data_IF_783587119789
#
_entry.id   IF_783587119789
#
_cell.length_a   1.000
_cell.length_b   1.000
_cell.length_c   1.000
_cell.angle_alpha   90.00
_cell.angle_beta   90.00
_cell.angle_gamma   90.00
#
_symmetry.space_group_name_H-M   'P 1'
#
loop_
_entity.id
_entity.type
_entity.pdbx_description
1 polymer ?
#
# COMPACT_ATOMS: atom_id res chain seq x y z
N UNK A 1 18.93 42.91 -2.76
CA UNK A 1 19.18 42.35 -1.49
C UNK A 1 18.05 41.76 -1.10
N UNK A 2 17.14 40.90 -0.75
CA UNK A 2 16.07 40.48 -0.06
C UNK A 2 16.32 40.04 1.27
N UNK A 3 16.17 39.74 2.19
CA UNK A 3 16.65 39.01 3.22
C UNK A 3 15.77 37.97 3.74
N UNK A 4 16.12 37.12 3.53
CA UNK A 4 15.05 35.91 3.75
C UNK A 4 15.43 35.55 5.47
N UNK A 5 14.48 35.87 6.40
CA UNK A 5 14.35 35.59 7.79
C UNK A 5 13.87 34.44 7.58
N UNK A 6 14.49 33.32 7.99
CA UNK A 6 13.92 31.73 8.32
C UNK A 6 13.49 31.75 9.69
N UNK A 7 12.06 31.89 9.34
CA UNK A 7 11.58 31.31 10.97
C UNK A 7 11.28 30.24 11.19
N UNK A 8 12.10 29.54 12.49
CA UNK A 8 12.22 28.74 13.17
C UNK A 8 11.25 28.29 14.06
N UNK A 9 10.30 27.42 13.32
CA UNK A 9 9.20 27.70 14.58
C UNK A 9 9.59 26.95 15.68
N UNK A 10 10.15 26.64 16.35
CA UNK A 10 10.02 26.15 17.61
C UNK A 10 8.56 25.46 18.30
N UNK A 11 8.65 24.18 17.77
CA UNK A 11 7.20 24.03 18.60
C UNK A 11 7.41 22.90 19.53
N UNK A 12 7.57 24.10 21.02
CA UNK A 12 7.64 23.89 22.66
C UNK A 12 6.71 23.07 22.81
N UNK A 13 6.67 21.91 23.44
CA UNK A 13 5.33 20.95 23.93
C UNK A 13 4.81 21.81 25.25
N UNK A 14 3.39 22.30 24.80
CA UNK A 14 2.66 22.74 26.05
C UNK A 14 2.88 22.21 26.90
N UNK A 15 3.43 21.59 27.72
CA UNK A 15 2.72 20.80 28.96
C UNK A 15 1.80 22.05 29.61
N UNK A 16 0.79 21.36 30.18
CA UNK A 16 -0.35 21.92 30.75
C UNK A 16 0.59 22.65 32.13
N UNK A 17 0.16 23.81 32.67
CA UNK A 17 0.99 24.02 33.91
C UNK A 17 1.19 23.50 34.91
N UNK A 18 2.49 23.58 35.13
CA UNK A 18 3.05 22.19 36.32
C UNK A 18 2.47 23.31 37.44
N UNK A 19 1.67 21.93 38.12
CA UNK A 19 1.61 22.62 39.57
C UNK A 19 2.74 22.68 40.55
N UNK A 20 3.28 23.69 40.87
CA UNK A 20 4.49 23.94 41.15
C UNK A 20 5.18 22.53 41.90
N UNK A 21 6.39 21.80 41.79
CA UNK A 21 6.52 20.81 42.40
C UNK A 21 7.54 21.18 43.32
N UNK A 22 7.15 20.78 44.64
CA UNK A 22 8.46 21.48 46.12
C UNK A 22 8.79 20.00 46.71
N UNK A 23 10.18 20.30 46.63
CA UNK A 23 10.71 19.82 47.93
C UNK A 23 11.47 20.77 48.80
N UNK A 24 11.27 20.20 49.79
CA UNK A 24 11.10 21.26 51.21
C UNK A 24 12.04 22.22 50.95
N UNK A 25 11.34 23.60 50.78
CA UNK A 25 12.17 24.80 50.56
C UNK A 25 12.79 25.28 49.16
N UNK A 26 12.55 24.53 48.15
CA UNK A 26 13.24 24.79 46.67
C UNK A 26 12.00 23.98 46.01
N UNK A 27 11.81 24.93 44.84
CA UNK A 27 10.60 25.33 43.86
C UNK A 27 10.84 25.09 42.03
N UNK A 28 10.64 24.09 41.59
CA UNK A 28 11.26 23.81 40.49
C UNK A 28 10.16 24.57 39.78
N UNK A 29 10.60 25.09 38.87
CA UNK A 29 9.97 26.42 37.71
C UNK A 29 10.02 25.87 36.47
N UNK A 30 10.76 25.52 35.87
CA UNK A 30 10.65 25.05 34.26
C UNK A 30 11.64 24.17 34.13
N UNK A 31 10.91 23.42 33.38
CA UNK A 31 12.24 22.00 32.71
C UNK A 31 12.40 21.78 31.26
N UNK A 32 12.87 21.61 30.70
CA UNK A 32 13.49 21.31 28.93
C UNK A 32 14.16 20.18 28.83
N UNK A 33 13.40 19.41 28.34
CA UNK A 33 14.42 17.83 28.05
C UNK A 33 14.15 18.16 26.50
N UNK A 34 15.27 18.14 25.98
CA UNK A 34 15.33 18.35 24.27
C UNK A 34 16.46 17.43 23.97
N UNK A 35 16.26 16.92 22.78
CA UNK A 35 17.18 15.86 21.48
C UNK A 35 17.69 16.69 20.94
N UNK A 36 18.80 17.27 20.80
CA UNK A 36 19.77 17.90 19.35
C UNK A 36 20.56 17.32 18.91
N UNK A 37 20.14 16.44 17.62
CA UNK A 37 21.00 15.21 16.97
C UNK A 37 21.75 14.26 17.77
N UNK A 38 22.85 14.20 18.14
CA UNK A 38 23.28 13.02 19.49
C UNK A 38 23.39 13.37 20.87
N UNK A 39 23.09 14.05 21.00
CA UNK A 39 22.87 15.15 22.65
C UNK A 39 21.41 14.99 22.75
N UNK A 40 21.66 14.86 24.53
CA UNK A 40 20.52 15.25 25.06
C UNK A 40 20.50 16.81 26.15
N UNK A 41 19.65 17.34 25.87
CA UNK A 41 19.95 18.65 26.76
C UNK A 41 18.95 19.04 27.45
N UNK A 42 19.36 19.23 28.88
CA UNK A 42 18.87 18.93 30.39
C UNK A 42 18.80 20.50 30.42
N UNK A 43 17.16 21.19 30.73
CA UNK A 43 17.69 22.43 31.82
C UNK A 43 16.47 22.69 32.53
N UNK A 44 16.81 23.32 33.48
CA UNK A 44 15.58 23.14 34.62
C UNK A 44 16.10 24.34 35.62
N UNK A 45 14.74 25.13 36.02
CA UNK A 45 15.17 26.28 36.95
C UNK A 45 14.69 26.30 37.83
N UNK A 46 15.24 26.16 39.47
CA UNK A 46 15.09 25.95 40.40
C UNK A 46 14.82 27.08 41.65
N UNK A 47 13.83 26.98 42.08
CA UNK A 47 13.60 28.77 43.22
C UNK A 47 14.22 28.38 44.19
N UNK A 48 15.33 28.67 44.66
CA UNK A 48 15.87 28.73 45.97
C UNK A 48 15.81 29.81 47.02
N UNK A 49 14.54 30.52 46.85
CA UNK A 49 14.40 31.91 47.64
C UNK A 49 14.43 31.18 49.26
N UNK A 50 13.94 30.21 49.82
CA UNK A 50 13.08 29.54 50.77
C UNK A 50 14.68 28.81 51.57
N UNK A 51 15.55 28.40 50.67
CA UNK A 51 16.60 27.42 51.03
C UNK A 51 17.22 28.30 52.07
N UNK A 52 17.64 27.56 52.78
CA UNK A 52 18.51 28.32 54.04
C UNK A 52 19.79 27.03 54.59
N UNK A 53 21.04 27.62 54.35
CA UNK A 53 22.33 27.08 54.11
C UNK A 53 22.90 27.35 55.76
N UNK A 54 22.83 26.10 56.48
CA UNK A 54 22.99 27.23 58.27
C UNK A 54 25.16 26.94 58.08
N UNK A 55 25.73 28.16 58.53
CA UNK A 55 27.21 28.20 58.81
C UNK A 55 28.21 26.81 58.47
N UNK A 56 27.68 25.67 59.48
CA UNK A 56 28.22 24.55 59.63
C UNK A 56 27.61 23.48 58.56
N UNK A 57 26.81 23.71 58.03
CA UNK A 57 25.99 22.67 56.79
C UNK A 57 26.03 22.88 55.04
N UNK A 58 26.26 21.85 54.21
CA UNK A 58 25.80 22.11 53.37
C UNK A 58 24.71 21.32 52.45
N UNK A 59 24.26 21.94 51.57
CA UNK A 59 23.00 21.61 50.96
C UNK A 59 23.77 21.31 49.10
N UNK A 60 23.65 19.52 48.97
CA UNK A 60 23.47 19.52 47.45
C UNK A 60 22.26 19.29 46.96
N UNK A 61 21.82 19.48 45.75
CA UNK A 61 21.10 19.66 44.87
C UNK A 61 21.31 18.86 43.34
N UNK A 62 21.44 17.53 43.14
CA UNK A 62 21.57 16.47 42.48
C UNK A 62 20.63 16.36 41.58
N UNK A 63 20.42 15.96 40.07
CA UNK A 63 19.96 15.62 39.06
C UNK A 63 20.40 14.31 38.63
N UNK A 64 19.31 13.52 38.02
CA UNK A 64 19.10 11.98 37.52
C UNK A 64 18.22 11.65 36.37
N UNK A 65 19.11 11.80 35.50
CA UNK A 65 17.94 10.67 34.34
C UNK A 65 18.15 9.33 35.08
N UNK A 66 16.47 9.09 34.73
CA UNK A 66 16.26 7.15 35.15
C UNK A 66 15.76 6.78 34.38
N UNK A 67 15.83 5.63 34.10
CA UNK A 67 14.99 4.68 33.28
C UNK A 67 14.85 2.88 33.76
N UNK A 68 14.03 2.47 34.57
CA UNK A 68 13.93 1.13 34.95
C UNK A 68 15.33 0.87 36.09
N UNK A 69 16.02 0.56 35.16
CA UNK A 69 17.79 -0.23 35.75
C UNK A 69 18.66 0.88 34.93
N UNK A 70 18.17 1.16 34.21
CA UNK A 70 19.64 2.22 33.59
C UNK A 70 19.01 4.11 34.39
N UNK A 71 19.89 5.01 34.48
CA UNK A 71 20.27 5.49 35.54
C UNK A 71 21.49 6.55 34.35
N UNK A 72 21.51 7.92 34.87
CA UNK A 72 22.66 9.01 34.00
C UNK A 72 22.88 10.06 35.37
N UNK A 73 23.84 10.11 35.72
CA UNK A 73 24.44 11.45 36.86
C UNK A 73 24.45 12.52 35.85
N UNK A 74 23.18 13.52 35.87
CA UNK A 74 23.33 14.86 35.64
C UNK A 74 24.13 15.68 36.09
N UNK A 75 24.92 15.35 37.36
CA UNK A 75 25.68 16.23 38.37
C UNK A 75 25.12 17.36 39.28
N UNK A 76 25.21 17.95 39.68
CA UNK A 76 24.43 19.27 40.55
C UNK A 76 25.11 19.95 41.02
N UNK A 77 24.30 20.79 41.96
CA UNK A 77 24.99 22.50 43.24
C UNK A 77 25.07 21.95 43.80
N UNK A 78 26.64 22.15 45.03
CA UNK A 78 26.44 22.09 46.14
C UNK A 78 26.81 23.72 46.88
N UNK A 79 25.85 23.98 47.65
CA UNK A 79 25.92 25.19 48.57
C UNK A 79 26.48 25.14 49.81
N UNK A 80 27.84 25.31 50.33
CA UNK A 80 28.13 25.25 51.61
C UNK A 80 27.62 26.77 52.67
N UNK A 81 27.53 26.36 53.36
CA UNK A 81 27.66 27.68 54.93
C UNK A 81 29.18 27.77 54.82
N UNK A 82 29.00 29.25 55.14
CA UNK A 82 30.48 29.82 55.78
C UNK A 82 31.75 28.98 56.05
N UNK A 83 31.27 28.22 57.70
CA UNK A 83 32.62 27.54 57.85
C UNK A 83 32.46 25.88 57.38
N UNK A 84 31.85 25.37 56.88
CA UNK A 84 31.64 24.11 55.97
C UNK A 84 32.64 24.43 54.51
N UNK A 85 32.34 25.46 54.02
CA UNK A 85 33.07 26.03 52.79
C UNK A 85 34.60 26.10 53.03
N UNK A 86 35.13 26.55 53.87
CA UNK A 86 36.05 27.05 54.78
C UNK A 86 36.93 25.18 54.96
N UNK A 87 36.25 24.47 55.35
CA UNK A 87 36.44 23.00 55.55
C UNK A 87 36.30 22.41 54.00
N UNK A 88 35.87 22.33 53.17
CA UNK A 88 35.80 21.98 52.14
C UNK A 88 36.99 22.15 51.29
N UNK A 89 37.46 23.39 51.20
CA UNK A 89 38.32 24.43 50.74
C UNK A 89 40.29 23.87 51.49
N UNK A 90 39.91 23.40 52.50
CA UNK A 90 41.08 22.48 53.37
C UNK A 90 41.62 21.46 52.90
N UNK A 91 40.25 20.68 53.12
CA UNK A 91 40.07 19.11 52.79
C UNK A 91 40.49 18.60 51.58
N UNK A 92 40.09 19.51 50.29
CA UNK A 92 39.71 19.28 48.54
C UNK A 92 38.69 17.89 48.73
N UNK A 93 37.88 17.88 49.52
CA UNK A 93 36.71 17.09 49.50
C UNK A 93 35.61 17.40 49.24
N UNK A 94 35.22 17.98 47.90
CA UNK A 94 33.89 18.20 47.34
C UNK A 94 32.34 16.94 47.59
N UNK A 95 31.22 17.62 47.64
CA UNK A 95 30.00 17.16 47.59
C UNK A 95 29.81 16.79 45.89
N UNK A 96 30.25 17.45 45.29
CA UNK A 96 30.73 17.52 43.58
C UNK A 96 31.48 17.27 43.08
N UNK A 97 31.31 16.07 42.38
CA UNK A 97 33.06 16.14 41.73
C UNK A 97 33.27 16.67 40.41
N UNK A 98 34.80 17.09 40.32
CA UNK A 98 35.26 17.99 39.71
C UNK A 98 34.70 17.91 38.33
N UNK A 99 34.55 18.60 37.55
CA UNK A 99 33.58 18.01 36.14
C UNK A 99 32.15 18.26 35.92
N UNK A 100 31.51 17.68 37.38
CA UNK A 100 30.31 17.37 36.94
C UNK A 100 29.46 17.96 37.76
N UNK A 101 29.74 19.41 38.14
CA UNK A 101 29.00 20.31 38.46
C UNK A 101 29.19 21.73 39.57
N UNK A 102 28.58 22.19 40.00
CA UNK A 102 29.76 23.42 41.05
C UNK A 102 29.65 23.11 42.50
N UNK A 103 30.40 23.93 43.07
CA UNK A 103 30.71 23.85 44.90
C UNK A 103 30.75 25.13 45.04
N UNK A 104 29.78 25.82 45.44
CA UNK A 104 29.61 27.70 45.81
C UNK A 104 28.86 27.86 47.05
N UNK A 105 29.64 28.70 47.87
CA UNK A 105 29.07 29.05 49.32
C UNK A 105 27.77 29.46 49.03
N UNK A 106 26.96 29.52 50.16
CA UNK A 106 25.63 29.81 50.45
C UNK A 106 24.93 31.45 50.22
N UNK A 107 26.16 32.54 50.60
CA UNK A 107 25.82 33.62 50.09
C UNK A 107 26.33 34.20 48.36
N UNK A 108 26.59 33.10 47.98
CA UNK A 108 26.75 33.30 45.95
C UNK A 108 25.49 32.53 46.02
N UNK A 109 24.22 32.36 46.05
CA UNK A 109 23.17 31.36 45.59
C UNK A 109 22.30 32.39 45.05
N UNK A 110 21.61 32.25 43.53
CA UNK A 110 20.50 32.89 43.62
C UNK A 110 19.37 32.82 43.89
N UNK A 111 18.59 33.37 43.59
CA UNK A 111 17.18 33.51 44.00
C UNK A 111 16.76 32.01 43.12
N UNK A 112 17.46 32.28 41.39
CA UNK A 112 16.95 31.22 40.89
C UNK A 112 17.85 30.45 40.52
N UNK A 113 17.93 29.09 40.33
CA UNK A 113 19.25 28.51 39.83
C UNK A 113 18.89 27.88 38.15
N UNK A 114 19.53 28.53 37.56
CA UNK A 114 19.19 27.89 35.62
C UNK A 114 20.82 27.09 35.89
N UNK A 115 20.09 25.55 35.93
CA UNK A 115 20.96 24.04 35.90
C UNK A 115 20.49 23.70 34.23
N UNK A 116 21.47 23.89 33.53
CA UNK A 116 21.86 23.30 32.13
C UNK A 116 23.32 22.57 31.90
N UNK A 117 22.62 21.44 31.81
CA UNK A 117 24.00 20.38 30.91
C UNK A 117 23.57 19.79 29.84
N UNK A 118 24.09 19.13 28.41
CA UNK A 118 24.13 18.04 27.81
C UNK A 118 25.00 17.07 27.88
N UNK A 119 24.64 15.79 27.59
CA UNK A 119 25.09 14.39 27.92
C UNK A 119 24.79 14.12 26.34
N UNK A 120 25.74 13.06 25.48
CA UNK A 120 25.31 12.05 24.75
C UNK A 120 24.20 11.19 24.84
N UNK A 121 23.27 11.29 23.73
CA UNK A 121 21.46 10.87 23.88
C UNK A 121 22.37 9.27 23.92
N UNK A 122 21.45 8.89 24.84
CA UNK A 122 21.17 7.21 24.58
C UNK A 122 19.92 6.18 24.82
N UNK A 123 19.03 5.37 23.67
CA UNK A 123 18.42 4.99 23.46
C UNK A 123 17.19 4.27 24.57
N UNK A 124 18.26 3.96 26.03
CA UNK A 124 17.04 3.96 27.11
C UNK A 124 16.54 5.71 27.90
N UNK A 125 17.06 6.70 27.20
CA UNK A 125 16.82 7.71 27.60
C UNK A 125 15.00 7.90 27.34
N UNK A 126 14.51 7.14 26.23
CA UNK A 126 13.38 7.69 25.65
C UNK A 126 12.52 6.91 26.73
N UNK A 127 11.54 7.70 27.55
CA UNK A 127 10.27 7.20 29.07
C UNK A 127 11.50 7.66 30.16
N UNK A 128 12.66 8.09 30.09
CA UNK A 128 13.36 8.37 31.23
C UNK A 128 12.83 9.49 31.93
N UNK A 129 12.58 9.67 33.10
CA UNK A 129 12.09 10.53 34.11
C UNK A 129 13.47 11.65 35.02
N UNK A 130 13.20 12.87 34.78
CA UNK A 130 14.07 13.73 35.35
C UNK A 130 14.17 13.73 36.88
N UNK A 131 14.73 13.66 37.84
CA UNK A 131 15.21 13.20 39.27
C UNK A 131 15.47 14.59 39.70
N UNK A 132 15.32 15.58 40.69
CA UNK A 132 16.14 15.95 41.76
C UNK A 132 16.48 15.53 43.12
N UNK A 133 17.35 15.40 43.19
CA UNK A 133 17.86 14.86 45.14
C UNK A 133 18.56 16.06 45.75
N UNK A 134 17.82 16.07 46.79
CA UNK A 134 18.32 17.13 48.15
C UNK A 134 18.87 16.18 48.81
N UNK A 135 20.08 16.77 49.15
CA UNK A 135 20.79 15.95 50.44
C UNK A 135 21.34 17.26 50.92
N UNK A 136 21.33 17.18 52.52
CA UNK A 136 21.49 18.44 53.44
C UNK A 136 22.51 17.25 54.33
N UNK A 137 23.98 18.04 54.75
CA UNK A 137 25.04 17.30 55.57
C UNK A 137 25.34 18.53 56.08
N UNK A 138 26.04 17.86 57.67
CA UNK A 138 26.25 18.44 58.88
C UNK A 138 28.32 18.27 58.95
N UNK A 139 28.66 18.01 59.76
CA UNK A 139 30.06 17.99 60.08
C UNK A 139 30.58 16.82 59.67
N UNK A 140 31.69 16.47 59.40
CA UNK A 140 32.23 15.35 58.56
C UNK A 140 31.53 14.27 57.43
N UNK A 141 30.95 14.64 56.60
CA UNK A 141 29.84 14.50 55.68
C UNK A 141 28.99 13.24 56.27
N UNK A 142 28.62 14.04 57.37
CA UNK A 142 27.46 13.11 57.87
C UNK A 142 26.29 13.57 57.08
N UNK A 143 25.07 12.56 56.39
CA UNK A 143 24.11 12.64 56.00
C UNK A 143 22.86 13.10 57.31
N UNK A 144 22.29 14.42 56.95
CA UNK A 144 21.10 14.78 57.80
C UNK A 144 20.12 14.91 57.01
N UNK A 145 19.80 14.96 55.83
CA UNK A 145 18.47 14.92 55.30
C UNK A 145 18.50 14.10 53.81
N UNK A 146 17.65 13.21 52.97
CA UNK A 146 17.77 13.22 52.05
C UNK A 146 16.04 12.76 51.28
N UNK A 147 16.19 13.71 50.20
CA UNK A 147 14.72 13.64 49.65
C UNK A 147 14.67 14.05 47.92
N UNK A 148 14.04 12.97 47.10
CA UNK A 148 14.04 12.90 46.08
C UNK A 148 13.07 12.78 44.99
N UNK A 149 12.41 14.38 44.14
CA UNK A 149 11.29 13.71 43.32
C UNK A 149 11.62 13.73 41.94
N UNK A 150 10.89 13.10 41.48
CA UNK A 150 10.47 13.43 39.79
C UNK A 150 9.94 14.71 39.38
N UNK A 151 10.47 15.08 38.82
CA UNK A 151 10.30 16.53 37.99
C UNK A 151 9.62 16.82 36.68
N UNK A 152 9.97 16.03 35.73
CA UNK A 152 9.55 15.62 34.06
C UNK A 152 10.00 14.06 33.76
N UNK A 153 9.61 13.78 32.81
CA UNK A 153 9.53 13.04 31.47
C UNK A 153 10.16 13.66 30.29
N UNK A 154 10.92 12.34 29.71
CA UNK A 154 11.38 12.37 28.52
C UNK A 154 10.70 11.29 27.62
N UNK A 155 9.63 11.93 26.69
CA UNK A 155 9.69 11.10 25.62
C UNK A 155 9.25 11.12 24.23
N UNK A 156 9.58 10.50 23.54
CA UNK A 156 10.14 11.08 21.95
C UNK A 156 8.59 9.92 21.65
N UNK A 157 7.54 11.31 20.95
CA UNK A 157 6.71 10.80 19.82
C UNK A 157 6.66 9.66 19.32
N UNK A 158 5.71 8.68 19.25
CA UNK A 158 6.03 7.29 18.08
C UNK A 158 5.55 8.07 16.99
N UNK A 159 6.46 7.67 15.61
CA UNK A 159 6.07 7.94 14.53
C UNK A 159 4.28 8.17 14.05
N UNK A 160 4.05 9.15 13.58
CA UNK A 160 2.52 9.18 12.68
C UNK A 160 2.28 9.72 11.24
N UNK A 161 2.27 8.87 11.09
CA UNK A 161 2.26 8.77 9.20
C UNK A 161 1.16 9.60 8.52
N UNK A 162 1.08 10.20 7.84
CA UNK A 162 0.78 10.75 6.62
C UNK A 162 0.48 10.07 5.53
N UNK A 163 -0.78 9.53 5.38
CA UNK A 163 -1.69 8.41 4.34
C UNK A 163 -1.69 9.35 3.24
N UNK A 164 -1.26 9.14 1.98
CA UNK A 164 -2.30 9.38 0.42
C UNK A 164 -2.62 8.88 -0.12
N UNK A 165 -3.92 8.48 -0.74
CA UNK A 165 -4.70 7.62 -1.32
C UNK A 165 -4.19 8.38 -3.13
N UNK A 166 -4.05 8.01 -3.92
CA UNK A 166 -3.98 8.28 -5.35
C UNK A 166 -5.67 8.14 -5.72
N UNK A 167 -5.81 9.37 -6.69
CA UNK A 167 -7.28 9.43 -7.59
C UNK A 167 -6.43 8.69 -8.93
N UNK A 168 -7.22 7.52 -9.44
CA UNK A 168 -6.83 7.05 -10.51
C UNK A 168 -7.52 8.04 -11.36
N UNK A 169 -6.80 7.50 -13.17
CA UNK A 169 -6.92 8.42 -13.94
C UNK A 169 -8.37 7.74 -14.40
N UNK A 170 -9.10 8.93 -14.41
CA UNK A 170 -10.29 8.95 -15.60
C UNK A 170 -10.79 7.67 -16.41
N UNK A 171 -11.45 6.54 -16.69
CA UNK A 171 -11.74 6.53 -18.04
C UNK A 171 -12.76 6.91 -18.84
N UNK A 172 -11.86 7.31 -20.22
CA UNK A 172 -13.04 8.38 -20.94
C UNK A 172 -14.12 7.63 -21.46
N UNK A 173 -14.10 6.31 -21.93
CA UNK A 173 -15.17 5.45 -22.12
C UNK A 173 -14.32 4.42 -21.39
N UNK A 174 -15.76 3.56 -20.62
CA UNK A 174 -15.52 1.91 -20.41
C UNK A 174 -15.61 1.26 -21.27
N UNK A 175 -14.94 0.75 -21.89
CA UNK A 175 -14.92 -1.12 -22.56
C UNK A 175 -14.93 -1.83 -22.15
N UNK A 176 -16.02 -2.78 -22.13
CA UNK A 176 -15.70 -3.91 -21.79
C UNK A 176 -16.09 -5.05 -23.03
N UNK A 177 -15.63 -6.29 -22.99
CA UNK A 177 -16.41 -7.28 -23.73
C UNK A 177 -17.10 -8.66 -23.17
N UNK A 178 -17.42 -9.31 -24.05
CA UNK A 178 -17.63 -10.71 -24.17
C UNK A 178 -17.23 -11.60 -24.60
N UNK A 179 -16.89 -12.91 -24.93
CA UNK A 179 -16.47 -13.81 -26.08
C UNK A 179 -16.81 -14.97 -25.50
N UNK A 180 -17.06 -15.57 -26.38
CA UNK A 180 -17.76 -17.32 -26.58
C UNK A 180 -17.56 -17.81 -27.57
N UNK A 181 -17.61 -19.25 -27.93
CA UNK A 181 -18.05 -20.12 -29.02
C UNK A 181 -19.15 -21.19 -28.87
N UNK A 182 -19.64 -20.94 -30.07
CA UNK A 182 -20.91 -21.87 -30.08
C UNK A 182 -20.39 -22.98 -31.41
N UNK A 183 -21.19 -24.23 -30.89
CA UNK A 183 -20.42 -24.70 -31.62
C UNK A 183 -21.92 -25.86 -32.94
N UNK A 184 -22.57 -25.03 -33.81
CA UNK A 184 -23.58 -24.96 -34.81
C UNK A 184 -23.49 -26.27 -35.90
N UNK A 185 -24.16 -26.94 -35.56
CA UNK A 185 -24.66 -28.03 -36.42
C UNK A 185 -24.85 -27.65 -38.15
N UNK A 186 -24.51 -28.38 -38.81
CA UNK A 186 -24.94 -27.57 -40.34
C UNK A 186 -25.24 -29.41 -40.63
N UNK A 187 -25.99 -29.68 -41.68
CA UNK A 187 -26.26 -31.19 -42.27
C UNK A 187 -24.98 -31.06 -43.49
N UNK A 188 -24.53 -31.92 -44.06
CA UNK A 188 -23.60 -32.19 -44.86
C UNK A 188 -23.52 -31.04 -46.54
N UNK A 189 -22.57 -30.69 -46.58
CA UNK A 189 -22.42 -29.11 -47.42
C UNK A 189 -23.43 -28.14 -47.24
N UNK A 190 -24.46 -28.19 -46.19
CA UNK A 190 -25.40 -27.12 -46.29
C UNK A 190 -24.38 -26.04 -45.15
N UNK A 191 -24.99 -24.47 -45.36
CA UNK A 191 -24.43 -23.49 -44.66
C UNK A 191 -25.57 -23.36 -43.86
N UNK A 192 -26.65 -23.47 -44.65
CA UNK A 192 -28.23 -22.60 -43.98
C UNK A 192 -28.42 -23.17 -42.33
N UNK A 193 -28.59 -22.29 -40.93
CA UNK A 193 -28.48 -22.59 -39.58
C UNK A 193 -30.04 -23.23 -39.95
N UNK A 194 -30.61 -24.31 -39.32
CA UNK A 194 -32.12 -25.25 -38.82
C UNK A 194 -31.55 -25.21 -37.16
N UNK A 195 -32.36 -24.20 -36.42
CA UNK A 195 -32.63 -24.27 -34.86
C UNK A 195 -33.03 -25.42 -34.29
N UNK A 196 -33.94 -26.36 -35.01
CA UNK A 196 -33.87 -27.60 -34.53
C UNK A 196 -33.23 -28.43 -34.78
N UNK A 197 -32.01 -28.29 -35.43
CA UNK A 197 -31.14 -29.62 -35.82
C UNK A 197 -29.91 -29.94 -34.66
N UNK A 198 -29.63 -31.15 -34.48
CA UNK A 198 -29.59 -31.31 -33.44
C UNK A 198 -29.22 -30.54 -32.35
N UNK A 199 -28.11 -29.96 -31.47
CA UNK A 199 -28.34 -29.00 -30.87
C UNK A 199 -28.46 -27.56 -30.45
N UNK A 200 -28.65 -27.27 -32.00
CA UNK A 200 -28.35 -25.80 -32.61
C UNK A 200 -29.44 -25.00 -31.82
N UNK A 201 -30.69 -25.24 -31.11
CA UNK A 201 -31.32 -24.43 -30.01
C UNK A 201 -30.34 -23.93 -28.90
N UNK A 202 -29.95 -24.97 -28.52
CA UNK A 202 -28.36 -25.04 -27.21
C UNK A 202 -27.79 -23.68 -27.38
N UNK A 203 -26.94 -23.81 -28.49
CA UNK A 203 -25.92 -23.24 -28.55
C UNK A 203 -26.28 -22.00 -29.33
N UNK A 204 -27.33 -21.73 -30.18
CA UNK A 204 -28.07 -20.43 -30.28
C UNK A 204 -28.23 -19.67 -29.23
N UNK A 205 -28.82 -20.14 -28.21
CA UNK A 205 -29.21 -19.95 -27.21
C UNK A 205 -28.15 -19.04 -26.12
N UNK A 206 -27.07 -19.81 -26.26
CA UNK A 206 -25.71 -19.35 -25.47
C UNK A 206 -25.19 -17.99 -26.07
N UNK A 207 -25.14 -17.53 -27.43
CA UNK A 207 -24.82 -15.79 -28.29
C UNK A 207 -26.10 -15.52 -27.63
N UNK A 208 -27.32 -16.15 -27.60
CA UNK A 208 -28.40 -14.87 -27.50
C UNK A 208 -28.56 -14.32 -26.14
N UNK A 209 -27.82 -15.17 -25.37
CA UNK A 209 -27.72 -15.33 -23.66
C UNK A 209 -26.62 -13.80 -23.53
N UNK A 210 -25.61 -14.74 -24.28
CA UNK A 210 -24.74 -13.09 -24.49
C UNK A 210 -25.03 -11.81 -24.63
N UNK A 211 -25.89 -11.92 -26.07
CA UNK A 211 -26.10 -10.46 -26.79
C UNK A 211 -27.19 -10.17 -25.24
N UNK A 212 -27.85 -10.76 -25.13
CA UNK A 212 -29.15 -10.32 -24.12
C UNK A 212 -28.68 -9.77 -22.70
N UNK A 213 -27.60 -10.17 -22.32
CA UNK A 213 -26.63 -9.69 -20.93
C UNK A 213 -26.63 -8.41 -21.00
N UNK A 214 -26.06 -8.13 -22.21
CA UNK A 214 -25.28 -6.68 -22.41
C UNK A 214 -26.78 -5.64 -23.19
N UNK A 215 -27.15 -6.29 -23.58
CA UNK A 215 -28.68 -5.28 -24.32
C UNK A 215 -29.13 -4.67 -23.79
N UNK A 216 -30.11 -5.62 -22.69
CA UNK A 216 -31.57 -5.17 -21.76
C UNK A 216 -30.54 -4.44 -20.27
N UNK A 217 -29.48 -4.52 -20.32
CA UNK A 217 -28.92 -3.81 -19.46
C UNK A 217 -28.75 -1.92 -19.98
N UNK A 218 -29.40 -0.95 -19.62
CA UNK A 218 -29.83 -0.12 -19.67
C UNK A 218 -28.40 1.15 -19.46
N UNK A 219 -27.59 0.28 -18.66
CA UNK A 219 -26.15 0.98 -18.85
C UNK A 219 -25.21 0.73 -19.91
N UNK A 220 -25.47 -0.51 -20.56
CA UNK A 220 -24.53 -0.77 -21.79
C UNK A 220 -24.56 -0.16 -23.02
N UNK A 221 -24.09 -0.15 -23.81
CA UNK A 221 -23.89 0.15 -25.49
C UNK A 221 -23.47 -0.71 -26.12
N UNK A 222 -23.79 -1.53 -26.57
CA UNK A 222 -22.76 -2.79 -27.81
C UNK A 222 -22.41 -1.75 -28.61
N UNK A 223 -21.07 -2.06 -29.03
CA UNK A 223 -20.11 -0.92 -29.81
C UNK A 223 -19.83 -1.75 -30.80
N UNK A 224 -19.24 -3.38 -30.85
CA UNK A 224 -18.95 -4.05 -31.73
C UNK A 224 -19.52 -5.29 -31.52
N UNK A 225 -19.75 -6.35 -32.79
CA UNK A 225 -20.10 -7.61 -32.27
C UNK A 225 -19.41 -7.89 -33.85
N UNK A 226 -18.53 -9.03 -33.62
CA UNK A 226 -18.16 -9.89 -34.62
C UNK A 226 -17.80 -11.34 -34.57
N UNK A 227 -18.37 -12.11 -35.35
CA UNK A 227 -18.31 -13.80 -35.52
C UNK A 227 -17.09 -14.03 -36.62
N UNK A 228 -16.60 -15.27 -35.45
CA UNK A 228 -15.57 -15.78 -36.92
C UNK A 228 -15.67 -17.39 -36.82
N UNK A 229 -16.03 -18.05 -38.26
CA UNK A 229 -16.53 -19.47 -38.30
C UNK A 229 -15.20 -20.09 -38.91
N UNK A 230 -15.28 -21.19 -38.34
CA UNK A 230 -14.71 -22.40 -38.35
C UNK A 230 -15.27 -23.57 -38.56
N UNK A 231 -14.00 -24.47 -40.05
CA UNK A 231 -14.27 -25.40 -40.10
C UNK A 231 -13.49 -26.53 -40.24
N UNK A 232 -13.13 -27.93 -39.59
CA UNK A 232 -12.10 -29.20 -39.75
C UNK A 232 -11.55 -29.59 -41.14
N UNK A 233 -10.38 -29.99 -40.23
CA UNK A 233 -9.50 -30.36 -42.18
C UNK A 233 -9.66 -31.36 -42.27
N UNK A 234 -11.13 -31.60 -42.89
CA UNK A 234 -11.73 -32.77 -43.29
C UNK A 234 -12.25 -33.09 -44.99
N UNK A 235 -11.96 -31.93 -45.25
CA UNK A 235 -12.14 -31.89 -46.79
C UNK A 235 -11.09 -30.98 -47.61
N UNK A 236 -10.92 -30.81 -49.05
CA UNK A 236 -10.32 -30.41 -49.87
C UNK A 236 -10.54 -28.62 -49.21
N UNK A 237 -9.13 -27.94 -48.96
CA UNK A 237 -9.20 -26.79 -48.30
C UNK A 237 -10.22 -25.73 -48.67
N UNK A 238 -10.55 -25.48 -50.45
CA UNK A 238 -11.20 -25.10 -51.05
C UNK A 238 -12.59 -25.00 -50.35
N UNK A 239 -13.02 -26.52 -50.40
CA UNK A 239 -14.21 -26.82 -50.15
C UNK A 239 -14.68 -25.98 -48.05
N UNK A 240 -13.87 -26.27 -47.79
CA UNK A 240 -14.16 -26.11 -46.16
C UNK A 240 -14.00 -24.24 -46.15
N UNK A 241 -13.23 -23.19 -47.12
CA UNK A 241 -13.37 -21.93 -47.08
C UNK A 241 -14.81 -21.89 -47.39
N UNK A 242 -15.56 -22.35 -48.64
CA UNK A 242 -16.58 -21.90 -48.58
C UNK A 242 -18.10 -22.54 -47.65
N UNK A 243 -18.04 -23.65 -46.70
CA UNK A 243 -18.13 -23.62 -45.60
C UNK A 243 -18.09 -22.65 -44.99
N UNK A 244 -16.65 -22.58 -44.73
CA UNK A 244 -16.54 -21.24 -43.63
C UNK A 244 -17.48 -20.54 -43.61
N UNK A 245 -16.92 -19.77 -45.07
CA UNK A 245 -17.35 -18.30 -45.68
C UNK A 245 -18.95 -18.59 -45.11
N UNK A 246 -19.66 -19.45 -45.78
CA UNK A 246 -21.16 -19.48 -45.81
C UNK A 246 -22.21 -20.06 -43.97
N UNK A 247 -21.42 -20.34 -43.78
CA UNK A 247 -22.20 -20.79 -42.21
C UNK A 247 -21.75 -19.72 -41.44
N UNK A 248 -21.03 -18.90 -40.97
CA UNK A 248 -20.08 -17.62 -40.73
C UNK A 248 -21.26 -16.76 -41.24
N UNK A 249 -21.66 -16.41 -42.63
CA UNK A 249 -22.49 -15.46 -42.88
C UNK A 249 -23.65 -15.79 -42.57
N UNK A 250 -24.29 -17.08 -42.54
CA UNK A 250 -26.03 -17.19 -41.91
C UNK A 250 -26.11 -17.22 -40.98
N UNK A 251 -25.04 -17.07 -40.01
CA UNK A 251 -25.06 -16.77 -38.53
C UNK A 251 -25.42 -15.13 -38.89
N UNK A 252 -24.71 -14.44 -39.06
CA UNK A 252 -24.38 -13.37 -38.98
C UNK A 252 -26.53 -13.11 -39.45
N UNK A 253 -26.66 -13.24 -40.27
CA UNK A 253 -27.72 -13.24 -41.24
C UNK A 253 -28.83 -13.14 -40.07
N UNK A 254 -28.46 -14.68 -39.16
CA UNK A 254 -29.75 -14.93 -38.36
C UNK A 254 -29.68 -14.33 -37.16
N UNK A 255 -28.30 -13.81 -36.52
CA UNK A 255 -28.69 -12.62 -35.14
C UNK A 255 -28.72 -11.50 -35.70
N UNK A 256 -28.63 -11.09 -36.98
CA UNK A 256 -28.59 -9.48 -37.64
C UNK A 256 -30.45 -9.33 -37.85
N UNK A 257 -30.96 -10.46 -38.00
CA UNK A 257 -32.73 -10.53 -38.49
C UNK A 257 -33.14 -10.57 -36.95
N UNK A 258 -32.52 -11.18 -36.20
CA UNK A 258 -33.04 -11.07 -34.73
C UNK A 258 -33.44 -9.98 -33.88
N UNK A 259 -31.76 -9.30 -33.86
CA UNK A 259 -31.73 -8.30 -33.16
C UNK A 259 -31.73 -6.76 -33.82
N UNK A 260 -32.40 -7.01 -34.90
CA UNK A 260 -32.42 -6.13 -35.99
C UNK A 260 -31.40 -5.13 -36.13
N UNK A 261 -29.97 -5.31 -35.94
CA UNK A 261 -28.25 -4.76 -36.59
C UNK A 261 -28.68 -4.07 -37.73
N UNK A 262 -27.97 -3.31 -38.11
CA UNK A 262 -27.62 -2.51 -39.50
C UNK A 262 -26.83 -3.24 -40.08
N UNK A 263 -26.99 -3.47 -41.55
CA UNK A 263 -26.17 -4.51 -42.68
C UNK A 263 -25.14 -4.28 -42.39
N UNK A 264 -23.97 -3.44 -41.59
CA UNK A 264 -22.48 -3.36 -41.54
C UNK A 264 -22.25 -3.40 -39.89
N UNK A 265 -23.10 -3.77 -39.06
CA UNK A 265 -22.60 -3.72 -37.46
C UNK A 265 -22.00 -5.10 -37.25
N UNK A 266 -21.99 -5.95 -37.83
CA UNK A 266 -21.69 -6.95 -37.45
C UNK A 266 -20.62 -7.37 -38.48
N UNK A 267 -19.13 -7.46 -37.94
CA UNK A 267 -17.85 -8.10 -38.33
C UNK A 267 -17.55 -9.51 -38.50
N UNK A 268 -17.90 -10.37 -39.78
CA UNK A 268 -17.52 -11.59 -40.05
C UNK A 268 -16.07 -11.65 -40.44
N UNK A 269 -15.47 -12.56 -39.91
CA UNK A 269 -13.95 -13.29 -40.76
C UNK A 269 -14.44 -15.37 -40.47
N UNK A 270 -13.62 -15.47 -40.84
CA UNK A 270 -13.58 -17.12 -41.26
C UNK A 270 -12.21 -17.62 -41.11
N UNK A 271 -11.97 -19.09 -40.91
CA UNK A 271 -10.77 -20.00 -40.78
C UNK A 271 -11.06 -21.50 -41.51
N UNK A 272 -10.44 -21.42 -42.84
CA UNK A 272 -10.75 -22.20 -43.47
C UNK A 272 -10.51 -23.69 -42.79
N UNK A 273 -9.58 -24.07 -42.32
CA UNK A 273 -9.34 -25.45 -41.43
C UNK A 273 -8.77 -24.51 -40.11
N UNK A 274 -9.32 -24.97 -39.02
CA UNK A 274 -9.01 -25.09 -37.67
C UNK A 274 -7.52 -25.39 -36.99
N UNK A 275 -6.23 -25.32 -37.67
CA UNK A 275 -5.29 -25.91 -37.00
C UNK A 275 -4.63 -25.97 -36.26
N UNK A 276 -5.01 -24.62 -35.25
CA UNK A 276 -4.63 -24.45 -34.75
C UNK A 276 -5.49 -25.31 -32.70
N UNK A 277 -6.57 -24.83 -33.43
CA UNK A 277 -7.37 -26.13 -32.16
C UNK A 277 -6.97 -27.55 -32.52
N UNK A 278 -6.96 -28.25 -33.79
CA UNK A 278 -6.50 -29.39 -34.04
C UNK A 278 -4.91 -29.63 -33.45
N UNK A 279 -3.77 -29.11 -32.95
CA UNK A 279 -2.25 -29.08 -32.88
C UNK A 279 -2.98 -28.91 -31.11
N UNK A 280 -3.91 -27.98 -30.50
CA UNK A 280 -3.99 -27.73 -29.06
C UNK A 280 -4.55 -29.44 -28.41
N UNK A 281 -5.80 -29.98 -29.18
CA UNK A 281 -6.17 -30.90 -28.96
C UNK A 281 -5.01 -32.12 -29.10
N UNK A 282 -4.57 -32.76 -29.99
CA UNK A 282 -3.21 -33.82 -30.61
C UNK A 282 -2.09 -33.02 -29.25
N UNK A 283 -1.78 -31.61 -28.78
CA UNK A 283 -0.91 -31.88 -27.61
C UNK A 283 -1.22 -32.43 -26.54
N UNK A 284 -2.19 -31.95 -26.17
CA UNK A 284 -3.35 -32.91 -24.64
C UNK A 284 -3.58 -34.14 -24.25
N UNK A 285 -3.68 -34.89 -25.79
CA UNK A 285 -4.28 -36.21 -25.79
C UNK A 285 -3.16 -37.00 -25.50
N UNK A 286 -3.64 -38.28 -25.58
CA UNK A 286 -2.42 -39.60 -25.54
C UNK A 286 -2.10 -40.64 -26.47
N UNK A 287 -2.36 -39.73 -27.41
CA UNK A 287 -2.01 -40.53 -28.98
C UNK A 287 -0.77 -41.21 -29.08
N UNK A 288 -0.46 -42.05 -29.71
CA UNK A 288 0.90 -42.93 -29.72
C UNK A 288 1.76 -41.82 -30.28
N UNK A 289 1.61 -41.40 -31.82
CA UNK A 289 2.29 -40.44 -32.53
C UNK A 289 1.97 -39.11 -32.37
N UNK A 290 1.64 -38.41 -31.30
CA UNK A 290 1.28 -37.26 -30.99
C UNK A 290 2.47 -35.97 -31.79
N UNK A 291 3.63 -36.35 -31.22
CA UNK A 291 4.77 -35.75 -31.59
C UNK A 291 4.69 -35.73 -32.85
N UNK A 292 4.90 -36.15 -33.74
CA UNK A 292 5.03 -36.84 -34.91
C UNK A 292 3.56 -36.04 -36.02
N UNK A 293 2.81 -36.28 -35.23
CA UNK A 293 1.67 -35.51 -35.66
C UNK A 293 1.65 -33.74 -35.92
N UNK A 294 2.00 -33.20 -34.59
CA UNK A 294 2.41 -31.82 -34.07
C UNK A 294 3.46 -31.43 -35.35
N UNK A 295 4.35 -32.41 -35.73
CA UNK A 295 5.36 -31.94 -36.66
C UNK A 295 4.89 -31.60 -37.92
N UNK A 296 3.78 -32.25 -38.14
CA UNK A 296 3.02 -32.27 -39.67
C UNK A 296 1.97 -31.46 -39.58
N UNK A 297 1.45 -30.64 -38.58
CA UNK A 297 0.56 -29.70 -38.17
C UNK A 297 1.45 -28.43 -38.52
N UNK A 298 2.37 -28.16 -38.15
CA UNK A 298 3.31 -27.29 -37.85
C UNK A 298 4.51 -27.30 -39.20
N UNK A 299 4.40 -27.66 -39.93
CA UNK A 299 4.91 -27.65 -41.50
C UNK A 299 4.41 -26.44 -42.07
N UNK A 300 5.16 -25.82 -42.92
CA UNK A 300 4.94 -24.83 -43.77
C UNK A 300 4.47 -24.93 -45.04
N UNK A 301 3.09 -25.70 -45.25
CA UNK A 301 3.18 -26.26 -46.55
C UNK A 301 1.53 -26.03 -46.64
N UNK A 302 1.22 -26.60 -47.97
CA UNK A 302 -0.85 -26.47 -48.53
C UNK A 302 -1.00 -27.47 -47.29
N UNK A 303 -2.46 -27.13 -46.94
CA UNK A 303 -3.25 -27.42 -46.17
C UNK A 303 -4.03 -28.77 -46.49
N UNK A 304 -4.25 -29.60 -47.30
CA UNK A 304 -4.65 -30.23 -48.25
C UNK A 304 -3.84 -31.65 -48.08
N UNK A 305 -2.41 -31.29 -48.06
CA UNK A 305 -1.09 -31.88 -48.17
C UNK A 305 -1.06 -32.26 -46.51
N UNK A 306 -0.76 -31.52 -45.59
CA UNK A 306 -0.91 -32.17 -44.37
C UNK A 306 -1.86 -32.84 -43.52
N UNK A 307 -3.38 -33.21 -44.26
CA UNK A 307 -4.17 -33.79 -44.14
C UNK A 307 -3.80 -35.00 -44.55
N UNK A 308 -3.78 -34.84 -45.63
CA UNK A 308 -3.19 -36.13 -46.55
C UNK A 308 -1.59 -37.11 -45.81
N UNK A 309 -1.19 -36.33 -44.73
CA UNK A 309 0.32 -37.09 -44.53
C UNK A 309 -0.05 -37.45 -43.40
N UNK A 310 -1.05 -36.94 -42.77
CA UNK A 310 -1.60 -37.41 -41.31
C UNK A 310 -2.32 -38.45 -41.63
N UNK A 311 -3.31 -38.68 -42.70
CA UNK A 311 -4.63 -39.49 -42.72
C UNK A 311 -3.81 -41.00 -43.76
N UNK A 312 -2.44 -40.99 -44.41
CA UNK A 312 -1.69 -41.58 -44.78
C UNK A 312 -0.54 -42.38 -44.06
N UNK A 313 -0.34 -41.89 -43.39
CA UNK A 313 1.11 -42.25 -42.27
C UNK A 313 0.29 -42.49 -41.18
N UNK A 314 -0.34 -41.92 -40.51
CA UNK A 314 -1.12 -42.03 -38.81
C UNK A 314 -2.66 -42.66 -39.26
N UNK A 315 -2.90 -43.33 -39.89
CA UNK A 315 -4.29 -44.25 -40.15
C UNK A 315 -5.32 -43.92 -39.09
N UNK A 316 -4.61 -44.95 -38.14
CA UNK A 316 -5.55 -45.33 -36.81
C UNK A 316 -6.05 -43.56 -35.86
N UNK A 317 -4.78 -42.66 -36.13
CA UNK A 317 -5.06 -41.48 -35.24
C UNK A 317 -5.75 -40.45 -35.75
N UNK A 318 -5.69 -40.27 -37.60
CA UNK A 318 -6.81 -39.78 -38.23
C UNK A 318 -8.49 -40.61 -37.74
N UNK A 319 -8.42 -41.63 -38.14
CA UNK A 319 -10.06 -41.93 -37.67
C UNK A 319 -10.54 -41.93 -36.40
N UNK A 320 -9.08 -41.51 -35.47
CA UNK A 320 -9.29 -41.35 -33.96
C UNK A 320 -10.21 -39.85 -33.82
N UNK A 321 -9.03 -38.80 -34.51
CA UNK A 321 -9.26 -37.44 -34.53
C UNK A 321 -10.53 -36.84 -35.42
N UNK A 322 -10.86 -37.87 -36.55
CA UNK A 322 -12.07 -37.39 -37.10
C UNK A 322 -13.01 -37.51 -36.14
N UNK A 323 -13.17 -38.21 -35.24
CA UNK A 323 -14.51 -38.62 -34.63
C UNK A 323 -14.81 -38.23 -33.44
N UNK A 324 -13.42 -37.60 -32.39
CA UNK A 324 -13.15 -37.32 -31.52
C UNK A 324 -12.86 -35.93 -30.97
N UNK A 325 -12.24 -35.20 -32.20
CA UNK A 325 -11.72 -34.11 -32.36
C UNK A 325 -12.39 -32.86 -33.30
N UNK A 326 -12.59 -33.71 -34.32
CA UNK A 326 -12.74 -32.88 -35.60
C UNK A 326 -14.57 -31.99 -35.77
N UNK A 327 -14.99 -33.02 -34.93
CA UNK A 327 -16.85 -32.23 -34.94
C UNK A 327 -16.23 -30.96 -33.60
N UNK A 328 -15.41 -30.95 -33.15
CA UNK A 328 -15.15 -29.73 -31.47
C UNK A 328 -14.54 -28.05 -32.91
N UNK A 329 -13.45 -28.96 -33.78
CA UNK A 329 -13.13 -27.62 -34.53
C UNK A 329 -13.70 -27.12 -35.68
N UNK A 330 -15.10 -27.38 -35.85
CA UNK A 330 -16.16 -26.83 -36.43
C UNK A 330 -17.17 -25.82 -35.68
N UNK A 331 -16.86 -24.54 -35.23
CA UNK A 331 -16.97 -23.60 -34.20
C UNK A 331 -17.48 -22.45 -35.42
N UNK A 332 -18.15 -21.73 -34.28
CA UNK A 332 -18.08 -19.86 -34.32
C UNK A 332 -17.66 -19.51 -33.10
N UNK A 333 -16.97 -19.00 -33.23
CA UNK A 333 -16.47 -17.37 -32.07
C UNK A 333 -17.33 -16.30 -31.95
N UNK A 334 -17.83 -15.96 -31.11
CA UNK A 334 -18.43 -14.62 -31.03
C UNK A 334 -17.69 -13.42 -30.01
N UNK A 335 -17.56 -12.70 -30.43
CA UNK A 335 -17.16 -10.89 -29.66
C UNK A 335 -18.38 -10.35 -29.75
N UNK A 336 -18.34 -9.37 -28.52
CA UNK A 336 -19.64 -8.76 -28.02
C UNK A 336 -18.31 -7.32 -27.62
N UNK A 337 -18.29 -6.42 -27.82
CA UNK A 337 -17.82 -4.96 -27.48
C UNK A 337 -18.77 -4.09 -27.12
N UNK A 338 -18.69 -3.27 -25.84
CA UNK A 338 -19.65 -3.10 -25.28
C UNK A 338 -19.18 -1.59 -24.74
N UNK A 339 -19.73 -0.77 -24.41
CA UNK A 339 -19.56 0.57 -23.41
C UNK A 339 -20.51 1.01 -22.13
N UNK A 340 -19.74 1.23 -21.00
CA UNK A 340 -20.99 1.48 -19.77
C UNK A 340 -20.69 2.57 -19.71
N UNK A 341 -22.03 3.77 -19.31
CA UNK A 341 -21.62 4.98 -18.79
C UNK A 341 -20.78 5.65 -17.53
N UNK A 342 -20.51 6.44 -17.56
CA UNK A 342 -20.17 6.71 -16.26
C UNK A 342 -21.10 6.76 -15.33
N UNK A 343 -20.64 6.74 -14.38
CA UNK A 343 -21.47 7.31 -13.00
C UNK A 343 -21.15 8.13 -11.87
N UNK A 344 -21.49 8.88 -11.83
CA UNK A 344 -20.82 10.44 -11.11
C UNK A 344 -22.12 10.72 -9.92
N UNK A 345 -22.87 10.47 -9.35
CA UNK A 345 -23.54 10.08 -8.24
C UNK A 345 -22.99 9.36 -7.23
N UNK A 346 -22.97 9.76 -5.80
CA UNK A 346 -22.01 8.64 -5.25
C UNK A 346 -23.03 7.62 -4.41
N UNK A 347 -24.59 7.58 -4.45
CA UNK A 347 -25.27 6.91 -3.84
C UNK A 347 -25.66 6.28 -5.06
N UNK A 348 -25.37 6.51 -6.43
CA UNK A 348 -25.79 5.42 -7.67
C UNK A 348 -24.60 4.48 -7.52
N UNK A 349 -23.17 5.53 -7.70
CA UNK A 349 -22.25 4.11 -7.76
C UNK A 349 -21.98 3.50 -6.42
N UNK A 350 -22.89 3.67 -4.99
CA UNK A 350 -22.56 2.67 -3.72
C UNK A 350 -24.03 1.67 -3.86
N UNK A 351 -24.81 1.85 -4.94
CA UNK A 351 -25.90 0.42 -5.76
C UNK A 351 -25.21 -0.12 -6.41
N UNK A 352 -24.10 0.09 -7.70
CA UNK A 352 -23.24 -0.43 -8.24
C UNK A 352 -22.23 -1.32 -8.03
N UNK A 353 -21.55 -0.88 -7.04
CA UNK A 353 -20.37 -1.66 -5.78
C UNK A 353 -20.93 -2.62 -5.05
N UNK A 354 -22.61 -2.38 -4.48
CA UNK A 354 -23.18 -4.24 -3.90
C UNK A 354 -23.89 -4.78 -5.20
N UNK A 355 -24.03 -4.46 -6.04
CA UNK A 355 -24.87 -4.99 -7.14
C UNK A 355 -23.84 -5.87 -7.94
N UNK A 356 -22.96 -4.94 -8.76
CA UNK A 356 -22.38 -5.07 -10.19
C UNK A 356 -20.97 -4.26 -9.69
N UNK A 357 -20.14 -4.55 -9.21
CA UNK A 357 -19.43 -3.96 -9.24
C UNK A 357 -17.77 -3.85 -10.06
N UNK A 358 -18.28 -4.94 -11.24
CA UNK A 358 -17.25 -5.09 -12.55
C UNK A 358 -17.88 -3.76 -13.48
N UNK A 359 -18.88 -3.16 -13.02
CA UNK A 359 -19.14 -2.22 -13.89
C UNK A 359 -18.67 -0.59 -13.32
N UNK A 360 -17.89 -0.99 -12.27
CA UNK A 360 -17.57 0.24 -11.96
C UNK A 360 -15.77 0.77 -12.73
N UNK A 361 -15.41 1.96 -12.72
CA UNK A 361 -13.84 2.02 -13.08
C UNK A 361 -13.30 2.20 -11.98
N UNK A 362 -12.16 2.65 -11.74
CA UNK A 362 -10.95 2.57 -10.48
C UNK A 362 -11.41 4.18 -9.89
N UNK A 363 -11.64 4.88 -10.86
CA UNK A 363 -12.19 6.16 -10.39
C UNK A 363 -13.31 6.77 -9.64
N UNK A 364 -14.22 5.65 -10.19
CA UNK A 364 -15.43 5.62 -9.51
C UNK A 364 -15.43 4.81 -8.22
N UNK A 365 -14.54 3.56 -7.64
CA UNK A 365 -14.21 3.18 -6.74
C UNK A 365 -13.90 4.04 -5.68
N UNK A 366 -12.66 4.50 -5.99
CA UNK A 366 -11.79 6.18 -5.38
C UNK A 366 -13.04 6.94 -5.28
N UNK A 367 -13.56 7.72 -5.87
CA UNK A 367 -15.07 8.72 -5.51
C UNK A 367 -15.86 7.94 -4.44
N UNK A 368 -16.52 6.65 -4.28
CA UNK A 368 -16.99 5.99 -3.51
C UNK A 368 -16.00 6.04 -2.12
N UNK A 369 -14.67 5.47 -2.21
CA UNK A 369 -13.61 5.77 -1.14
C UNK A 369 -13.99 6.71 -0.58
N UNK A 370 -14.27 8.18 -1.05
CA UNK A 370 -14.15 9.35 -0.64
C UNK A 370 -15.03 9.85 0.22
N UNK A 371 -16.22 8.84 0.03
CA UNK A 371 -17.65 9.12 0.87
C UNK A 371 -17.46 8.29 2.15
N UNK A 372 -16.58 7.67 2.69
CA UNK A 372 -16.23 6.56 3.78
C UNK A 372 -15.08 7.49 4.74
N UNK A 373 -15.32 7.31 5.93
CA UNK A 373 -14.04 7.79 7.21
C UNK A 373 -12.72 7.51 6.45
N UNK A 374 -11.52 8.14 6.96
CA UNK A 374 -10.27 7.24 6.54
C UNK A 374 -9.89 6.28 7.40
N UNK A 375 -9.35 5.09 6.91
CA UNK A 375 -9.00 3.77 7.94
C UNK A 375 -10.58 3.42 8.92
N UNK A 376 -11.41 3.45 7.58
CA UNK A 376 -12.87 2.47 8.05
C UNK A 376 -12.85 1.36 7.39
N UNK A 377 -13.72 0.16 7.63
CA UNK A 377 -13.66 -0.80 7.22
C UNK A 377 -14.61 -0.69 5.99
N UNK A 378 -15.36 0.35 5.46
CA UNK A 378 -16.28 0.86 4.58
C UNK A 378 -15.13 0.79 3.24
N UNK A 379 -13.97 1.64 3.54
CA UNK A 379 -13.28 2.54 3.02
C UNK A 379 -12.71 1.50 2.39
N UNK A 380 -12.02 0.52 2.95
CA UNK A 380 -11.13 -0.84 3.10
C UNK A 380 -11.83 -1.79 1.81
N UNK A 381 -12.61 -2.13 2.31
CA UNK A 381 -13.87 -2.89 1.84
C UNK A 381 -14.15 -2.32 0.15
N UNK A 382 -14.05 -1.13 0.02
CA UNK A 382 -13.84 -0.49 -1.29
C UNK A 382 -12.37 -0.13 -2.06
N UNK A 383 -11.58 -0.48 -1.21
CA UNK A 383 -10.12 -0.25 -1.93
C UNK A 383 -9.83 -2.22 -2.16
N UNK A 384 -9.76 -3.20 -1.55
CA UNK A 384 -9.83 -4.59 -1.80
C UNK A 384 -10.68 -4.88 -2.61
N UNK A 385 -12.11 -4.29 -3.10
CA UNK A 385 -12.43 -5.12 -3.95
C UNK A 385 -12.32 -4.54 -5.25
N UNK A 386 -12.23 -3.22 -5.15
CA UNK A 386 -10.99 -2.41 -6.12
C UNK A 386 -9.71 -3.49 -6.94
N UNK A 387 -9.38 -3.65 -6.14
CA UNK A 387 -7.76 -4.51 -6.66
C UNK A 387 -8.33 -5.83 -6.90
N UNK A 388 -9.35 -6.57 -6.10
CA UNK A 388 -10.04 -7.65 -7.16
C UNK A 388 -10.68 -7.67 -8.71
N UNK A 389 -10.93 -6.55 -8.69
CA UNK A 389 -11.54 -5.71 -9.94
C UNK A 389 -10.18 -5.89 -11.22
N UNK A 390 -9.38 -5.15 -10.82
CA UNK A 390 -8.06 -4.62 -11.09
C UNK A 390 -6.79 -5.43 -10.62
N UNK A 391 -6.23 -6.60 -10.56
CA UNK A 391 -5.61 -7.07 -9.97
C UNK A 391 -4.27 -6.42 -10.00
N UNK A 392 -3.73 -6.20 -11.61
CA UNK A 392 -2.82 -5.41 -12.03
C UNK A 392 -2.43 -4.11 -12.28
N UNK A 393 -3.19 -2.98 -11.41
CA UNK A 393 -3.28 -1.54 -11.59
C UNK A 393 -2.56 -1.40 -10.39
N UNK A 394 -1.67 -0.69 -10.88
CA UNK A 394 -0.72 -0.35 -9.76
C UNK A 394 -1.36 0.82 -9.16
N UNK A 395 -2.35 1.25 -9.04
CA UNK A 395 -3.34 2.45 -8.35
C UNK A 395 -3.92 2.42 -8.06
N UNK A 396 -4.90 1.07 -7.43
CA UNK A 396 -5.85 0.21 -7.24
C UNK A 396 -4.90 -0.34 -6.42
N UNK A 397 -3.72 -1.23 -6.04
CA UNK A 397 -2.68 -2.09 -5.45
C UNK A 397 -2.31 -1.13 -4.74
N UNK A 398 -2.07 0.40 -4.62
CA UNK A 398 -1.26 1.48 -3.69
C UNK A 398 -2.39 1.79 -2.80
N UNK A 399 -3.25 1.56 -3.47
CA UNK A 399 -4.71 2.36 -2.73
C UNK A 399 -4.95 1.17 -1.31
N UNK A 400 -5.41 0.17 -1.72
CA UNK A 400 -5.23 -1.24 -1.06
C UNK A 400 -4.43 -1.27 0.26
N UNK A 401 -3.31 -0.55 -0.48
CA UNK A 401 -1.82 -1.00 0.63
C UNK A 401 -2.14 -0.17 1.68
N UNK A 402 -2.38 1.31 1.31
CA UNK A 402 -2.63 2.34 1.85
C UNK A 402 -3.41 1.79 3.11
N UNK A 403 -4.54 1.77 2.14
CA UNK A 403 -5.65 1.28 3.53
C UNK A 403 -4.88 0.40 4.49
N UNK A 404 -4.95 -0.58 3.85
CA UNK A 404 -4.27 -1.85 5.04
C UNK A 404 -3.57 -1.53 5.71
N UNK A 405 -2.10 -0.43 5.76
CA UNK A 405 -1.44 -0.27 6.45
C UNK A 405 -1.95 1.07 7.65
N UNK A 406 -3.04 1.25 7.15
CA UNK A 406 -4.04 2.25 8.12
C UNK A 406 -4.35 1.28 9.14
N UNK A 407 -4.96 -0.32 9.00
CA UNK A 407 -5.57 -1.00 9.85
C UNK A 407 -4.92 -2.13 10.74
N UNK A 408 -2.92 -1.76 10.29
CA UNK A 408 -2.28 -2.46 10.80
C UNK A 408 -1.93 -3.80 10.02
N UNK A 409 -2.25 -3.94 9.21
CA UNK A 409 -2.17 -5.63 7.95
C UNK A 409 -1.33 -5.53 7.39
N UNK A 410 -0.04 -5.88 7.96
CA UNK A 410 1.30 -5.14 7.23
C UNK A 410 1.36 -6.18 6.25
N UNK A 411 1.23 -7.08 6.45
CA UNK A 411 1.26 -8.60 5.10
C UNK A 411 0.56 -8.47 4.26
N UNK A 412 -0.70 -7.51 4.06
CA UNK A 412 -1.48 -7.35 2.60
C UNK A 412 -0.84 -6.67 2.07
N UNK A 413 -0.44 -5.45 3.07
CA UNK A 413 0.03 -3.98 2.87
C UNK A 413 1.26 -4.55 1.93
N UNK A 414 1.80 -5.33 2.45
CA UNK A 414 3.13 -5.82 1.75
C UNK A 414 2.89 -6.23 0.07
N UNK A 415 2.45 -7.18 0.02
CA UNK A 415 1.88 -7.98 -1.24
C UNK A 415 0.92 -6.89 -2.47
N UNK A 416 0.73 -6.08 -2.06
CA UNK A 416 -0.10 -4.85 -2.65
C UNK A 416 1.05 -3.71 -2.88
N UNK A 417 1.98 -3.40 -1.86
CA UNK A 417 3.17 -2.54 -2.58
C UNK A 417 4.03 -3.31 -3.26
N UNK A 418 4.14 -4.64 -3.44
CA UNK A 418 5.00 -5.18 -4.37
C UNK A 418 4.58 -5.17 -5.48
N UNK A 419 2.88 -5.11 -6.13
CA UNK A 419 2.33 -4.61 -7.34
C UNK A 419 2.11 -3.13 -7.68
N UNK A 420 2.44 -2.06 -6.98
CA UNK A 420 2.01 -0.68 -6.91
C UNK A 420 3.12 0.10 -7.63
N UNK A 421 3.35 -0.76 -8.49
CA UNK A 421 4.35 0.19 -9.55
C UNK A 421 5.86 1.27 -9.08
N UNK A 422 6.30 2.01 -9.51
CA UNK A 422 6.94 2.58 -9.25
C UNK A 422 7.33 4.69 -9.47
N UNK A 423 6.12 4.80 -9.08
CA UNK A 423 5.01 6.24 -9.04
C UNK A 423 5.98 6.61 -7.25
N UNK A 424 6.17 8.22 -7.61
CA UNK A 424 6.57 8.95 -6.58
C UNK A 424 5.67 8.53 -5.12
N UNK A 425 4.56 8.47 -5.41
CA UNK A 425 3.59 8.02 -4.26
C UNK A 425 3.71 6.53 -3.74
N UNK A 426 3.60 5.83 -5.00
CA UNK A 426 4.07 4.28 -4.19
C UNK A 426 5.37 3.77 -3.59
N UNK A 427 6.11 5.01 -3.86
CA UNK A 427 7.95 5.29 -3.15
C UNK A 427 7.79 5.71 -2.08
N UNK A 428 7.03 6.26 -1.79
CA UNK A 428 6.27 7.31 -0.27
C UNK A 428 5.65 6.11 0.60
N UNK A 429 4.37 5.38 0.06
CA UNK A 429 4.09 4.69 0.67
C UNK A 429 4.65 3.41 1.50
N UNK A 430 6.04 3.22 0.69
CA UNK A 430 6.95 2.26 0.60
C UNK A 430 8.03 2.52 2.05
N UNK A 431 8.01 4.10 1.49
CA UNK A 431 9.18 4.70 2.89
C UNK A 431 8.09 4.92 4.56
N UNK A 432 6.93 4.65 4.09
CA UNK A 432 5.78 5.24 5.21
C UNK A 432 5.56 3.55 6.02
N UNK A 433 5.38 2.80 5.16
CA UNK A 433 5.10 1.02 5.47
C UNK A 433 6.46 0.64 6.05
N UNK A 434 7.71 1.24 6.09
CA UNK A 434 8.70 0.55 6.42
C UNK A 434 9.43 1.37 7.83
N UNK A 435 8.56 2.52 7.55
CA UNK A 435 8.78 3.60 8.93
C UNK A 435 7.94 3.08 10.38
N UNK A 436 6.67 1.98 9.53
CA UNK A 436 5.67 1.85 10.81
C UNK A 436 6.41 0.30 11.54
N UNK A 437 7.52 -0.46 10.16
CA UNK A 437 8.29 -1.68 11.16
C UNK A 437 9.23 -0.95 11.62
N UNK A 438 9.50 0.14 12.29
CA UNK A 438 10.64 0.69 12.43
C UNK A 438 11.78 0.42 11.89
N UNK A 439 11.81 -0.06 10.73
CA UNK A 439 12.88 0.03 9.58
C UNK A 439 13.18 1.56 9.06
N UNK A 440 13.87 1.88 10.23
CA UNK A 440 13.80 3.89 9.99
C UNK A 440 15.16 4.12 8.59
N UNK A 441 16.24 3.40 8.53
CA UNK A 441 17.65 3.53 7.69
C UNK A 441 16.77 3.51 5.83
N UNK A 442 16.01 2.33 6.00
CA UNK A 442 15.49 2.17 4.56
C UNK A 442 14.36 2.85 4.36
N UNK A 443 13.66 3.38 5.65
CA UNK A 443 12.67 4.36 5.05
C UNK A 443 12.89 5.84 5.28
N UNK A 444 14.30 6.44 5.38
CA UNK A 444 14.73 7.61 5.00
C UNK A 444 15.33 7.48 3.85
N UNK A 445 15.99 6.32 3.05
CA UNK A 445 16.23 6.58 1.62
C UNK A 445 15.07 6.72 0.68
N UNK A 446 13.82 5.56 0.94
CA UNK A 446 12.72 5.99 0.38
C UNK A 446 12.13 7.04 0.32
N UNK A 447 11.94 7.96 1.51
CA UNK A 447 11.13 9.13 1.95
C UNK A 447 12.07 10.11 1.22
N UNK A 448 13.56 10.37 0.91
CA UNK A 448 14.36 10.90 0.36
C UNK A 448 13.95 10.62 -0.97
N UNK A 449 14.03 10.26 -1.57
CA UNK A 449 13.82 9.77 -2.73
C UNK A 449 12.17 10.16 -3.26
N UNK A 450 10.94 9.87 -2.78
CA UNK A 450 9.97 10.33 -2.97
C UNK A 450 10.11 12.04 -2.63
N UNK A 451 10.69 12.20 -1.45
CA UNK A 451 10.77 14.10 -1.73
C UNK A 451 11.70 14.85 -2.84
N UNK A 452 12.51 14.29 -3.37
CA UNK A 452 13.08 14.45 -4.36
C UNK A 452 12.15 13.91 -5.83
N UNK A 453 11.51 13.49 -6.00
CA UNK A 453 10.43 13.13 -6.85
C UNK A 453 9.12 14.09 -6.78
N UNK A 454 8.91 15.00 -6.01
CA UNK A 454 7.45 16.30 -5.11
C UNK A 454 7.17 16.02 -4.68
N UNK A 455 7.10 14.84 -3.70
CA UNK A 455 6.17 14.74 -2.51
C UNK A 455 6.44 15.26 -1.39
N UNK A 456 5.56 16.53 -1.24
CA UNK A 456 5.53 17.21 -0.05
C UNK A 456 5.60 17.19 1.72
N UNK A 457 4.77 15.67 1.69
CA UNK A 457 4.48 15.06 3.12
C UNK A 457 5.72 14.23 3.61
N UNK A 458 6.99 13.92 2.35
CA UNK A 458 7.90 13.65 2.40
C UNK A 458 8.73 13.70 3.69
N UNK A 459 8.77 15.52 3.36
CA UNK A 459 9.57 16.19 4.70
C UNK A 459 9.46 15.82 5.87
N UNK A 460 7.80 15.98 6.53
CA UNK A 460 7.13 15.60 7.90
C UNK A 460 7.57 14.46 8.44
N UNK A 461 7.72 13.32 7.42
CA UNK A 461 7.73 11.71 7.92
C UNK A 461 9.33 11.72 7.80
N UNK A 462 10.44 12.72 7.25
CA UNK A 462 11.80 12.19 7.63
C UNK A 462 11.80 13.05 8.69
N UNK A 463 11.39 13.62 9.09
CA UNK A 463 11.83 15.23 10.42
C UNK A 463 11.11 14.44 11.86
N UNK A 464 10.39 13.45 11.44
CA UNK A 464 9.99 12.56 12.76
C UNK A 464 10.69 11.37 12.74
N UNK A 465 11.16 11.09 12.27
CA UNK A 465 12.11 9.27 12.07
C UNK A 465 13.50 9.59 12.19
N UNK A 466 13.38 11.21 12.03
CA UNK A 466 15.31 11.60 12.79
C UNK A 466 15.17 11.65 14.33
N UNK A 467 13.74 12.33 14.21
CA UNK A 467 13.92 12.38 15.84
C UNK A 467 13.97 10.65 16.89
N UNK A 468 13.97 9.37 15.86
CA UNK A 468 13.63 8.31 16.47
C UNK A 468 15.26 7.77 16.42
N UNK A 469 15.63 8.04 15.65
CA UNK A 469 16.76 7.38 15.29
C UNK A 469 18.06 8.24 16.17
#
# INVERSE_FOLDING_TARGET
>A
MKHITTLILLIAAIFPAANAQTVSDITVKDIELNRVGKNMSVSVVVNLEDLRVKSDKATLLSFSLVNGSDSLDLGGVAYYGRNRYYHYVRSSLPLVAEGNGLNLRASEMPEDLHYKIVKPYEKWMNGAHISIERKDYGCCHKLLREEAMTIGFYQVEPFKPVYRYVRPKAEVVKTRSLSGSAFIDFPVSDTKIHPDYRNNSIELTKIFASIDSVKNDKDNTITELSIKGYASPESPYSNNTRLAIGRTQSLKEYVQKLYHFGSTFIKTSYEPEDWEGLRAYVETSTLPHKKEIISIIDLDTDPDRKEWLIKSTYRDEYDFLLKNCYPALRHSDYYIGYNIRTYTDVEEIKRVFVLNPQKLSLNEFYLLAQAYEPGSDELNYVFETAVKMYPDDEVANLNAAISEMQREDFAQAKSHLDKAGQSAEAIYARGIYAALLSQYEEALQLLLQAKILGISEAENAINQIEKLI
#
